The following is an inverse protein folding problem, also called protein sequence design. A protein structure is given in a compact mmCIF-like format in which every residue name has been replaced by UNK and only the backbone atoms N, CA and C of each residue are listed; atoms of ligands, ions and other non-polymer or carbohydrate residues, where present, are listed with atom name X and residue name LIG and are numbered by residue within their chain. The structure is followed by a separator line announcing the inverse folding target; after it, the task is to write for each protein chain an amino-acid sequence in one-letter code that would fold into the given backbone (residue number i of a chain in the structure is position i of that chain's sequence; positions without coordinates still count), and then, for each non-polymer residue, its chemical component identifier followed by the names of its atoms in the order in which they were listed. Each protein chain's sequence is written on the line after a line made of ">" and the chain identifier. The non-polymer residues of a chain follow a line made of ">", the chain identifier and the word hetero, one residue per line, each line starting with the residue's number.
data_IF_736927263325
#
_entry.id   IF_736927263325
#
_cell.length_a   1.000
_cell.length_b   1.000
_cell.length_c   1.000
_cell.angle_alpha   90.00
_cell.angle_beta   90.00
_cell.angle_gamma   90.00
#
_symmetry.space_group_name_H-M   'P 1'
#
loop_
_entity.id
_entity.type
_entity.pdbx_description
1 polymer ?
#
# COMPACT_ATOMS: atom_id res chain seq x y z
N UNK A 1 -2.49 -43.32 -27.94
CA UNK A 1 -2.66 -41.20 -27.97
C UNK A 1 -2.31 -40.73 -26.59
N UNK A 2 -0.94 -40.80 -26.19
CA UNK A 2 -0.35 -40.78 -25.00
C UNK A 2 -0.05 -38.77 -25.47
N UNK A 3 -0.14 -38.33 -24.86
CA UNK A 3 0.25 -36.77 -24.99
C UNK A 3 1.16 -36.14 -23.85
N UNK A 4 2.03 -36.13 -24.54
CA UNK A 4 3.81 -36.17 -23.27
C UNK A 4 3.39 -34.75 -22.66
N UNK A 5 3.19 -34.26 -21.34
CA UNK A 5 3.21 -33.34 -20.47
C UNK A 5 4.48 -33.22 -20.41
N UNK A 6 3.99 -31.68 -21.56
CA UNK A 6 5.90 -30.21 -21.61
C UNK A 6 6.36 -30.35 -19.87
N UNK A 7 6.74 -30.88 -19.20
CA UNK A 7 7.08 -30.18 -17.83
C UNK A 7 7.80 -28.57 -17.97
N UNK A 8 7.08 -27.56 -17.77
CA UNK A 8 7.96 -26.82 -17.82
C UNK A 8 9.26 -26.38 -16.37
N UNK A 9 10.43 -26.18 -17.47
CA UNK A 9 11.67 -25.94 -16.41
C UNK A 9 11.58 -24.43 -15.91
N UNK A 10 10.76 -24.65 -14.54
CA UNK A 10 11.26 -23.75 -13.54
C UNK A 10 12.49 -23.39 -13.34
N UNK A 11 12.82 -22.32 -13.97
CA UNK A 11 14.51 -21.85 -14.08
C UNK A 11 14.19 -21.24 -12.68
N UNK A 12 14.93 -22.14 -11.91
CA UNK A 12 16.01 -21.45 -10.50
C UNK A 12 16.35 -20.11 -10.80
N UNK A 13 16.36 -18.41 -10.10
CA UNK A 13 17.35 -17.56 -10.21
C UNK A 13 18.50 -18.08 -10.16
N UNK A 14 19.43 -17.59 -10.59
CA UNK A 14 20.78 -17.93 -10.11
C UNK A 14 21.29 -17.26 -8.69
N UNK A 15 22.03 -17.33 -7.86
CA UNK A 15 22.05 -16.77 -6.78
C UNK A 15 22.53 -15.15 -7.21
N UNK A 16 23.44 -14.83 -8.16
CA UNK A 16 23.73 -13.68 -8.39
C UNK A 16 22.00 -12.54 -8.80
N UNK A 17 21.09 -13.04 -9.61
CA UNK A 17 20.18 -12.84 -10.09
C UNK A 17 19.18 -12.31 -8.44
N UNK A 18 19.17 -13.73 -7.93
CA UNK A 18 18.54 -13.15 -6.48
C UNK A 18 19.04 -12.75 -5.53
N UNK A 19 20.24 -11.81 -5.14
CA UNK A 19 20.86 -11.13 -4.81
C UNK A 19 20.76 -9.52 -5.81
N UNK A 20 20.62 -9.68 -6.75
CA UNK A 20 20.46 -8.28 -7.78
C UNK A 20 18.84 -7.75 -7.51
N UNK A 21 18.00 -8.89 -7.65
CA UNK A 21 16.17 -8.99 -7.01
C UNK A 21 16.66 -8.00 -5.39
N UNK A 22 17.26 -8.83 -4.46
CA UNK A 22 17.08 -8.53 -3.42
C UNK A 22 17.62 -7.23 -3.39
N UNK A 23 18.83 -6.54 -3.53
CA UNK A 23 19.31 -4.94 -3.73
C UNK A 23 18.32 -4.50 -4.37
N UNK A 24 17.90 -4.45 -5.70
CA UNK A 24 16.83 -3.68 -5.77
C UNK A 24 15.54 -3.22 -4.84
N UNK A 25 15.14 -3.63 -4.25
CA UNK A 25 13.75 -3.47 -3.24
C UNK A 25 14.54 -2.64 -1.99
N UNK A 26 15.35 -2.32 -1.81
CA UNK A 26 16.41 -1.81 -1.49
C UNK A 26 16.79 -0.19 -1.86
N UNK A 27 16.83 -0.06 -3.15
CA UNK A 27 17.29 1.04 -3.84
C UNK A 27 15.77 2.02 -3.93
N UNK A 28 16.17 3.07 -4.41
CA UNK A 28 14.51 4.46 -4.31
C UNK A 28 13.61 3.77 -5.15
N UNK A 29 13.79 3.18 -6.51
CA UNK A 29 13.19 2.71 -7.04
C UNK A 29 12.50 1.57 -6.79
N UNK A 30 12.70 0.48 -5.68
CA UNK A 30 12.20 -0.81 -5.22
C UNK A 30 10.96 0.13 -4.13
N UNK A 31 11.14 0.66 -3.20
CA UNK A 31 10.07 1.72 -2.61
C UNK A 31 9.10 2.32 -3.51
N UNK A 32 9.15 3.38 -4.32
CA UNK A 32 8.76 3.19 -4.90
C UNK A 32 7.49 2.73 -5.80
N UNK A 33 8.15 1.54 -6.40
CA UNK A 33 7.35 0.09 -6.70
C UNK A 33 6.28 -0.37 -5.49
N UNK A 34 6.90 -0.17 -4.19
CA UNK A 34 6.10 -0.85 -3.58
C UNK A 34 4.51 0.17 -2.99
N UNK A 35 5.17 1.38 -3.09
CA UNK A 35 4.06 2.25 -2.96
C UNK A 35 2.95 2.36 -3.93
N UNK A 36 3.05 2.48 -5.10
CA UNK A 36 2.37 1.92 -6.19
C UNK A 36 1.29 1.13 -6.01
N UNK A 37 2.12 -0.23 -5.76
CA UNK A 37 1.20 -1.29 -5.54
C UNK A 37 0.57 -0.98 -4.47
N UNK A 38 0.10 -0.54 -3.25
CA UNK A 38 -0.06 -0.49 -1.81
C UNK A 38 -1.13 0.57 -2.28
N UNK A 39 -0.89 2.04 -2.51
CA UNK A 39 -1.78 2.28 -2.74
C UNK A 39 -2.72 2.44 -3.87
N UNK A 40 -2.53 1.69 -4.97
CA UNK A 40 -3.07 0.86 -6.37
C UNK A 40 -4.08 -0.03 -5.43
N UNK A 41 -3.72 -1.26 -4.46
CA UNK A 41 -4.80 -1.83 -3.67
C UNK A 41 -5.52 -1.48 -2.79
N UNK A 42 -5.15 -0.05 -1.99
CA UNK A 42 -6.54 0.76 -1.85
C UNK A 42 -8.05 0.70 -2.85
N UNK A 43 -8.81 0.30 -1.63
CA UNK A 43 -10.29 0.82 -2.69
C UNK A 43 -10.47 2.01 -2.48
N UNK A 44 -11.75 2.44 -2.99
CA UNK A 44 -12.21 4.11 -3.27
C UNK A 44 -12.34 4.81 -2.08
N UNK A 45 -12.50 4.40 -0.88
CA UNK A 45 -12.56 5.12 0.34
C UNK A 45 -11.19 4.79 0.83
N UNK A 46 -10.26 4.12 1.06
CA UNK A 46 -8.77 4.10 1.44
C UNK A 46 -7.85 5.13 0.95
N UNK A 47 -8.04 5.26 -0.68
CA UNK A 47 -7.95 6.27 -1.28
C UNK A 47 -8.08 7.84 -1.28
N UNK A 48 -9.40 7.97 -0.74
CA UNK A 48 -10.45 9.04 -0.43
C UNK A 48 -9.85 9.44 0.71
N UNK A 49 -9.29 8.93 1.85
CA UNK A 49 -9.05 9.09 3.18
C UNK A 49 -7.79 9.57 2.95
N UNK A 50 -7.11 9.24 2.07
CA UNK A 50 -5.69 9.50 2.30
C UNK A 50 -5.72 10.75 1.14
N UNK A 51 -6.31 11.27 0.65
CA UNK A 51 -6.33 12.44 -0.81
C UNK A 51 -6.84 13.69 0.71
N UNK A 52 -7.94 13.11 1.38
CA UNK A 52 -8.67 14.39 2.08
C UNK A 52 -6.98 14.74 3.49
N UNK A 53 -6.82 13.82 4.29
CA UNK A 53 -5.78 14.41 5.10
C UNK A 53 -4.66 15.08 4.49
N UNK A 54 -4.44 14.41 3.12
CA UNK A 54 -3.04 14.94 2.18
C UNK A 54 -3.73 16.32 1.88
N UNK A 55 -4.45 16.78 1.88
CA UNK A 55 -5.19 18.15 1.08
C UNK A 55 -5.34 17.93 -0.12
N UNK A 56 -5.41 16.96 -1.04
CA UNK A 56 -6.00 16.84 -2.44
C UNK A 56 -7.76 16.68 -2.21
N UNK A 57 -8.25 16.37 -3.61
CA UNK A 57 -9.62 16.79 -3.93
C UNK A 57 -10.01 15.12 -3.32
N UNK A 58 -11.17 14.81 -2.30
CA UNK A 58 -11.84 13.71 -2.15
C UNK A 58 -11.91 13.12 -3.83
N UNK A 59 -12.04 13.86 -4.93
CA UNK A 59 -12.60 13.11 -5.98
C UNK A 59 -11.10 12.36 -6.41
N UNK A 60 -10.27 12.32 -6.12
CA UNK A 60 -8.93 12.28 -7.13
C UNK A 60 -8.43 10.77 -6.37
N UNK A 61 -9.55 10.44 -5.66
CA UNK A 61 -9.92 8.83 -5.41
C UNK A 61 -10.05 7.75 -6.12
N UNK A 62 -9.98 8.40 -7.59
CA UNK A 62 -10.31 7.28 -8.73
C UNK A 62 -8.92 7.25 -9.42
N UNK A 63 -8.30 8.07 -9.39
CA UNK A 63 -6.77 7.96 -10.06
C UNK A 63 -6.38 7.07 -9.25
N UNK A 64 -4.80 6.49 -9.87
CA UNK A 64 -3.85 5.60 -9.71
C UNK A 64 -2.77 6.07 -8.73
N UNK A 65 -1.81 5.79 -8.89
CA UNK A 65 -0.40 6.11 -8.17
C UNK A 65 0.22 7.01 -9.29
N UNK A 66 0.13 5.99 -10.65
CA UNK A 66 1.27 7.17 -11.65
C UNK A 66 0.71 8.72 -12.27
N UNK A 67 -0.64 8.86 -11.95
CA UNK A 67 -1.47 9.83 -12.40
C UNK A 67 -0.94 10.95 -11.63
N UNK A 68 -0.07 11.03 -10.61
CA UNK A 68 -0.38 12.22 -9.85
C UNK A 68 1.47 12.24 -10.15
N UNK A 69 1.25 13.96 -9.67
CA UNK A 69 2.37 14.84 -9.95
C UNK A 69 3.66 15.05 -8.39
N UNK A 70 4.57 15.23 -8.76
CA UNK A 70 5.18 15.07 -7.84
C UNK A 70 4.99 15.77 -6.79
N UNK A 71 4.27 17.32 -6.80
CA UNK A 71 3.99 17.75 -5.52
C UNK A 71 2.47 16.93 -5.10
N UNK A 72 1.35 16.63 -6.06
CA UNK A 72 0.63 16.00 -5.32
C UNK A 72 1.29 14.59 -4.67
N UNK A 73 2.13 13.95 -5.13
CA UNK A 73 2.47 12.81 -4.19
C UNK A 73 3.18 13.09 -3.22
N UNK A 74 3.71 14.36 -2.64
CA UNK A 74 3.98 15.09 -1.49
C UNK A 74 2.95 14.83 -0.66
N UNK A 75 1.63 15.40 -1.16
CA UNK A 75 0.13 15.55 -0.79
C UNK A 75 -0.24 14.23 -0.10
N UNK A 76 0.06 12.96 -1.05
CA UNK A 76 -0.30 11.73 -1.02
C UNK A 76 0.53 10.99 0.62
N UNK A 77 1.70 11.60 0.52
CA UNK A 77 2.30 10.91 1.67
C UNK A 77 2.32 11.95 2.95
N UNK A 78 1.93 13.28 2.82
CA UNK A 78 1.07 13.51 4.12
C UNK A 78 0.04 13.01 4.68
N UNK A 79 -0.71 12.66 3.76
CA UNK A 79 -2.41 11.63 3.83
C UNK A 79 -1.98 10.55 4.56
N UNK A 80 -1.16 9.60 4.18
CA UNK A 80 -0.46 8.55 4.79
C UNK A 80 0.23 8.54 6.25
N UNK A 81 1.14 9.81 6.34
CA UNK A 81 1.53 9.91 7.50
C UNK A 81 0.58 10.47 8.88
N UNK A 82 -0.79 11.45 8.07
CA UNK A 82 -1.77 11.75 8.74
C UNK A 82 -2.41 10.23 9.93
N UNK A 83 -2.86 9.27 8.65
CA UNK A 83 -3.61 8.54 8.70
C UNK A 83 -2.93 6.91 9.34
N UNK A 84 -1.59 7.51 9.88
CA UNK A 84 -0.33 6.58 10.60
C UNK A 84 -0.66 6.96 11.99
N UNK A 85 -0.39 8.05 12.05
CA UNK A 85 -0.88 8.64 13.60
C UNK A 85 -2.36 8.36 13.97
N UNK A 86 -2.95 8.97 13.76
CA UNK A 86 -4.66 8.00 13.84
C UNK A 86 -4.48 6.91 14.00
N UNK A 87 -4.55 6.11 12.96
CA UNK A 87 -4.39 4.42 13.47
C UNK A 87 -3.34 4.15 14.79
N UNK A 88 -2.59 4.55 14.83
CA UNK A 88 -1.37 3.99 16.58
C UNK A 88 -1.87 4.70 17.35
N UNK A 89 -2.64 6.29 17.48
CA UNK A 89 -3.03 6.85 18.54
C UNK A 89 -4.53 5.88 18.81
N UNK A 90 -5.26 5.31 17.89
CA UNK A 90 -6.59 4.75 18.68
C UNK A 90 -5.72 3.10 18.52
N UNK A 91 -4.95 2.69 18.38
CA UNK A 91 -4.73 1.30 19.02
C UNK A 91 -3.87 1.50 20.42
N UNK A 92 -3.06 2.95 20.56
CA UNK A 92 -2.53 3.08 21.44
C UNK A 92 -3.35 3.08 22.59
N UNK A 93 -4.73 3.46 22.94
CA UNK A 93 -5.20 3.99 23.74
C UNK A 93 -6.90 3.15 23.94
N UNK A 94 -7.24 2.45 22.85
CA UNK A 94 -8.61 1.75 23.17
C UNK A 94 -8.15 0.31 22.52
N UNK A 95 -6.56 0.22 22.17
CA UNK A 95 -6.63 -1.53 21.84
C UNK A 95 -7.21 -1.80 20.55
N UNK A 96 -7.01 -3.07 20.43
CA UNK A 96 -7.72 -3.47 19.08
C UNK A 96 -9.25 -3.32 18.71
N UNK A 97 -9.93 -2.45 17.63
CA UNK A 97 -10.88 -1.76 17.34
C UNK A 97 -11.97 -3.15 17.01
N UNK A 98 -11.50 -4.15 16.96
CA UNK A 98 -12.04 -5.22 16.18
C UNK A 98 -12.50 -5.88 17.57
N UNK A 99 -12.02 -5.74 18.43
CA UNK A 99 -12.45 -6.54 19.63
C UNK A 99 -13.24 -5.11 20.66
N UNK A 100 -13.89 -3.97 20.41
CA UNK A 100 -14.64 -3.04 21.13
C UNK A 100 -15.83 -3.76 20.56
N UNK A 101 -17.05 -3.68 22.13
CA UNK A 101 -18.30 -4.21 22.31
C UNK A 101 -18.95 -3.08 21.75
N UNK A 102 -20.44 -3.18 21.89
CA UNK A 102 -21.72 -2.07 21.66
C UNK A 102 -21.80 -1.31 22.33
N UNK A 103 -21.42 -2.07 23.78
CA UNK A 103 -21.66 -1.56 25.12
C UNK A 103 -20.06 -0.24 25.37
N UNK A 104 -19.41 -0.33 24.83
CA UNK A 104 -18.08 0.82 24.92
C UNK A 104 -18.68 2.03 24.27
N UNK A 105 -19.49 2.32 23.48
CA UNK A 105 -20.23 3.06 22.66
C UNK A 105 -21.23 3.68 23.19
N UNK A 106 -22.25 2.98 23.95
CA UNK A 106 -23.17 3.45 24.68
C UNK A 106 -23.02 3.99 26.43
N UNK A 107 -23.63 5.44 26.54
CA UNK A 107 -23.45 5.84 27.61
C UNK A 107 -24.00 5.57 28.85
#
# INVERSE_FOLDING_TARGET
>A
MSQLAKKQEIQTPTAQESIAEAKSLFTNGGKRKQLKIVFNSFDKQGRGLICIAGGLSPKDCFRSFEDFDDLELQKVRRGMQVLQDITKRVYSKVGDVNKLKPSHFTA
#
